data_IF_672320081003
#
_entry.id   IF_672320081003
#
_cell.length_a   1.000
_cell.length_b   1.000
_cell.length_c   1.000
_cell.angle_alpha   90.00
_cell.angle_beta   90.00
_cell.angle_gamma   90.00
#
_symmetry.space_group_name_H-M   'P 1'
#
loop_
_entity.id
_entity.type
_entity.pdbx_description
1 polymer ?
#
# COMPACT_ATOMS: atom_id res chain seq x y z
N UNK A 1 -15.03 -32.41 -6.29
CA UNK A 1 -13.78 -32.48 -6.10
C UNK A 1 -13.23 -31.15 -7.29
N UNK A 2 -13.48 -30.36 -7.74
CA UNK A 2 -13.19 -29.44 -8.88
C UNK A 2 -13.01 -27.93 -8.11
N UNK A 3 -12.07 -27.64 -8.27
CA UNK A 3 -11.28 -26.15 -7.58
C UNK A 3 -11.40 -25.42 -8.80
N UNK A 4 -12.25 -25.06 -9.18
CA UNK A 4 -12.80 -24.14 -10.64
C UNK A 4 -12.66 -22.60 -10.18
N UNK A 5 -11.52 -21.89 -10.62
CA UNK A 5 -11.41 -20.88 -11.41
C UNK A 5 -12.45 -19.81 -11.59
N UNK A 6 -13.17 -19.40 -11.19
CA UNK A 6 -14.10 -18.09 -11.36
C UNK A 6 -13.89 -16.61 -11.20
N UNK A 7 -12.67 -16.06 -11.81
CA UNK A 7 -12.33 -14.63 -11.63
C UNK A 7 -13.80 -14.08 -13.08
N UNK A 8 -15.03 -13.95 -12.46
CA UNK A 8 -15.94 -13.38 -12.54
C UNK A 8 -15.63 -11.82 -12.93
N UNK A 9 -14.88 -11.08 -14.20
CA UNK A 9 -15.37 -10.01 -14.56
C UNK A 9 -17.05 -10.01 -14.58
N UNK A 10 -17.27 -8.67 -13.65
CA UNK A 10 -18.55 -7.88 -13.63
C UNK A 10 -18.10 -6.91 -14.83
N UNK A 11 -18.79 -6.86 -15.88
CA UNK A 11 -18.58 -5.68 -16.51
C UNK A 11 -19.96 -4.80 -16.36
N UNK A 12 -19.71 -3.87 -16.30
CA UNK A 12 -20.07 -2.01 -16.75
C UNK A 12 -19.86 -1.14 -16.17
N UNK A 13 -18.62 -0.22 -17.10
CA UNK A 13 -19.06 1.55 -17.04
C UNK A 13 -19.36 2.08 -16.07
N UNK A 14 -18.77 3.49 -15.86
CA UNK A 14 -19.07 4.69 -15.44
C UNK A 14 -18.04 5.36 -15.80
N UNK A 15 -18.03 5.87 -17.28
CA UNK A 15 -17.02 7.32 -17.88
C UNK A 15 -17.96 8.28 -17.38
N UNK A 16 -17.04 8.99 -16.43
CA UNK A 16 -17.05 11.09 -16.73
C UNK A 16 -18.68 11.48 -17.07
N UNK A 17 -18.60 12.31 -15.37
CA UNK A 17 -19.11 13.78 -16.19
C UNK A 17 -18.60 14.80 -15.06
N UNK A 18 -18.28 15.61 -14.99
CA UNK A 18 -17.56 16.29 -14.12
C UNK A 18 -18.70 17.78 -12.68
N UNK A 19 -18.40 18.02 -11.59
CA UNK A 19 -18.53 19.28 -11.97
C UNK A 19 -18.14 19.67 -10.16
N UNK A 20 -17.10 20.22 -10.18
CA UNK A 20 -16.81 21.99 -9.77
C UNK A 20 -17.05 22.11 -8.29
N UNK A 21 -15.98 22.22 -7.22
CA UNK A 21 -15.03 22.99 -7.08
C UNK A 21 -15.84 24.00 -5.57
N UNK A 22 -14.86 24.48 -4.76
CA UNK A 22 -14.92 25.08 -3.09
C UNK A 22 -14.86 24.44 -2.25
N UNK A 23 -14.05 24.78 -0.97
CA UNK A 23 -12.98 25.91 -0.81
C UNK A 23 -11.85 25.58 -0.72
N UNK A 24 -10.89 26.50 -1.19
CA UNK A 24 -9.86 26.86 -1.16
C UNK A 24 -9.26 27.21 0.64
N UNK A 25 -8.09 26.29 0.93
CA UNK A 25 -7.33 26.43 2.19
C UNK A 25 -6.12 25.80 1.67
N UNK A 26 -5.15 26.14 0.82
CA UNK A 26 -3.53 26.22 1.22
C UNK A 26 -2.89 24.90 1.64
N UNK A 27 -2.37 23.65 0.72
CA UNK A 27 -1.19 23.77 1.02
C UNK A 27 -0.84 23.39 -0.70
N UNK A 28 -0.03 24.59 -1.23
CA UNK A 28 0.76 24.49 -2.72
C UNK A 28 1.95 23.82 -1.98
N UNK A 29 2.34 22.46 -1.71
CA UNK A 29 3.27 21.65 -1.53
C UNK A 29 4.05 21.83 -2.89
N UNK A 30 4.82 22.85 -3.37
CA UNK A 30 5.73 22.89 -4.46
C UNK A 30 7.09 22.40 -3.60
N UNK A 31 7.14 21.11 -3.39
CA UNK A 31 8.11 20.25 -2.91
C UNK A 31 8.42 18.86 -3.60
N UNK A 32 9.75 18.57 -4.41
CA UNK A 32 9.39 17.46 -5.01
C UNK A 32 9.29 16.11 -3.89
N UNK A 33 8.43 15.75 -3.78
CA UNK A 33 8.09 15.09 -2.88
C UNK A 33 9.07 13.54 -3.44
N UNK A 34 10.09 12.82 -3.06
CA UNK A 34 10.60 11.99 -3.11
C UNK A 34 9.68 10.45 -2.80
N UNK A 35 8.75 10.47 -3.64
CA UNK A 35 8.37 8.87 -3.45
C UNK A 35 9.22 7.79 -3.42
N UNK A 36 9.43 7.45 -2.25
CA UNK A 36 9.71 6.33 -1.67
C UNK A 36 9.57 4.89 -2.59
N UNK A 37 8.23 4.98 -2.17
CA UNK A 37 7.61 3.90 -3.18
C UNK A 37 7.93 4.14 -5.00
N UNK A 38 8.37 2.72 -5.30
CA UNK A 38 8.71 2.64 -6.63
C UNK A 38 7.81 1.76 -7.22
N UNK A 39 7.84 0.31 -6.82
CA UNK A 39 6.90 -0.03 -7.65
C UNK A 39 6.05 -1.05 -6.28
N UNK A 40 4.73 -1.44 -7.52
CA UNK A 40 3.46 -2.08 -6.84
C UNK A 40 3.52 -3.79 -7.39
N UNK A 41 3.58 -4.50 -6.36
CA UNK A 41 3.34 -6.37 -6.87
C UNK A 41 1.77 -6.22 -7.01
N UNK A 42 1.20 -5.86 -6.30
CA UNK A 42 -0.47 -5.85 -6.32
C UNK A 42 -1.08 -4.83 -6.51
N UNK A 43 -1.95 -5.08 -7.91
CA UNK A 43 -2.33 -3.86 -8.51
C UNK A 43 -3.84 -3.16 -7.51
N UNK A 44 -4.50 -4.17 -6.90
CA UNK A 44 -5.54 -3.85 -6.01
C UNK A 44 -4.09 -2.78 -4.93
N UNK A 45 -3.43 -2.97 -4.02
CA UNK A 45 -2.76 -2.10 -3.27
C UNK A 45 -2.45 -0.83 -3.98
N UNK A 46 -1.56 -0.63 -5.28
CA UNK A 46 -1.82 0.51 -5.73
C UNK A 46 -2.70 0.97 -6.05
N UNK A 47 -3.86 0.70 -6.57
CA UNK A 47 -5.25 1.57 -6.67
C UNK A 47 -5.60 1.86 -5.46
N UNK A 48 -5.43 0.89 -4.10
CA UNK A 48 -5.87 2.12 -2.45
C UNK A 48 -4.85 2.88 -2.40
N UNK A 49 -3.60 3.01 -2.21
CA UNK A 49 -2.36 3.58 -3.03
C UNK A 49 -2.69 4.65 -3.16
N UNK A 50 -3.58 4.90 -4.60
CA UNK A 50 -4.22 6.30 -5.22
C UNK A 50 -5.13 6.69 -4.86
N UNK A 51 -5.51 6.41 -3.53
CA UNK A 51 -6.79 6.98 -2.64
C UNK A 51 -8.14 6.04 -3.49
N UNK A 52 -8.00 4.86 -4.42
CA UNK A 52 -9.31 4.73 -4.61
C UNK A 52 -9.84 3.09 -3.59
N UNK A 53 -11.18 3.15 -3.62
CA UNK A 53 -11.67 1.71 -2.66
C UNK A 53 -11.46 0.73 -3.36
N UNK A 54 -11.11 -0.40 -2.12
CA UNK A 54 -10.89 -1.45 -2.83
C UNK A 54 -11.54 -2.51 -1.63
N UNK A 55 -12.45 -3.27 -1.92
CA UNK A 55 -13.40 -4.19 -1.55
C UNK A 55 -12.67 -4.85 -0.38
N UNK A 56 -12.06 -5.71 -1.16
CA UNK A 56 -10.66 -6.67 -0.81
C UNK A 56 -10.12 -6.00 0.92
N UNK A 57 -9.90 -4.39 0.51
CA UNK A 57 -9.24 -4.39 1.58
C UNK A 57 -10.06 -3.15 2.72
N UNK A 58 -11.59 -2.81 2.81
CA UNK A 58 -12.33 -2.05 3.17
C UNK A 58 -11.97 -2.01 4.54
N UNK A 59 -11.53 -3.10 5.04
CA UNK A 59 -12.05 -3.40 6.96
C UNK A 59 -10.25 -2.68 7.20
N UNK A 60 -9.22 -3.04 6.65
CA UNK A 60 -8.26 -2.15 6.96
C UNK A 60 -7.61 -0.79 6.53
N UNK A 61 -8.44 -0.66 5.56
CA UNK A 61 -7.77 0.29 4.74
C UNK A 61 -7.60 2.19 5.34
N UNK A 62 -7.79 2.41 6.65
CA UNK A 62 -7.61 3.38 7.50
C UNK A 62 -6.04 3.14 7.93
N UNK A 63 -5.80 1.68 8.45
CA UNK A 63 -4.23 1.44 8.85
C UNK A 63 -3.62 1.22 7.70
N UNK A 64 -4.12 0.68 6.52
CA UNK A 64 -2.84 0.46 5.72
C UNK A 64 -2.30 1.78 5.20
N UNK A 65 -3.09 2.48 4.89
CA UNK A 65 -3.09 4.43 4.08
C UNK A 65 -1.90 4.79 5.14
N UNK A 66 -2.44 4.63 6.17
CA UNK A 66 -0.79 5.24 7.28
C UNK A 66 0.01 4.48 7.55
N UNK A 67 0.18 3.06 6.98
CA UNK A 67 1.33 2.39 7.02
C UNK A 67 2.01 2.42 5.16
N UNK A 68 1.33 2.83 4.53
CA UNK A 68 1.71 2.96 3.28
C UNK A 68 2.50 4.21 3.06
N UNK A 69 1.54 5.44 3.69
CA UNK A 69 2.08 7.04 3.44
C UNK A 69 2.98 6.73 4.66
N UNK A 70 3.66 6.29 5.82
CA UNK A 70 4.91 6.16 6.66
C UNK A 70 6.15 5.51 5.79
N UNK A 71 5.90 4.37 4.92
CA UNK A 71 6.52 3.90 3.24
C UNK A 71 7.03 4.45 2.94
N UNK A 72 5.72 5.74 2.60
CA UNK A 72 6.30 6.28 1.46
C UNK A 72 7.39 7.57 1.82
N UNK A 73 7.24 7.81 2.91
CA UNK A 73 7.76 9.08 3.49
C UNK A 73 9.30 8.90 4.45
N UNK A 74 9.66 7.04 4.24
CA UNK A 74 10.94 6.80 5.56
C UNK A 74 11.98 6.95 4.22
N UNK A 75 12.78 8.28 5.49
CA UNK A 75 14.31 7.84 4.65
C UNK A 75 14.92 6.51 4.70
N UNK A 76 15.01 5.87 5.80
CA UNK A 76 15.93 4.86 5.80
C UNK A 76 14.82 3.86 6.38
N UNK A 77 15.68 2.66 6.01
CA UNK A 77 14.54 1.27 6.64
C UNK A 77 14.31 1.66 8.29
N UNK A 78 15.35 1.86 9.02
CA UNK A 78 15.32 2.09 10.70
C UNK A 78 13.69 3.06 11.04
N UNK A 79 13.89 3.90 10.30
CA UNK A 79 12.67 4.91 10.80
C UNK A 79 11.11 4.59 10.54
N UNK A 80 11.18 3.45 9.47
CA UNK A 80 9.92 2.17 10.27
C UNK A 80 9.71 2.03 11.16
N UNK A 81 10.78 1.73 12.67
CA UNK A 81 10.54 1.18 13.74
C UNK A 81 10.50 2.06 14.45
N UNK A 82 10.55 3.48 14.50
CA UNK A 82 10.59 4.65 15.55
C UNK A 82 8.88 4.83 15.89
N UNK A 83 7.79 3.78 15.53
CA UNK A 83 6.51 4.05 16.78
C UNK A 83 6.91 2.57 16.93
N UNK A 84 6.53 2.21 18.08
CA UNK A 84 6.94 0.89 18.60
C UNK A 84 5.91 -0.10 18.29
N UNK A 85 4.97 0.05 17.39
CA UNK A 85 3.72 -0.97 16.62
C UNK A 85 4.28 -1.36 15.47
N UNK A 86 5.23 -0.52 14.76
CA UNK A 86 5.61 -1.24 14.09
C UNK A 86 6.42 -2.53 14.16
N UNK A 87 6.42 -3.69 14.12
CA UNK A 87 6.92 -4.87 14.18
C UNK A 87 7.51 -5.19 12.60
N UNK A 88 8.71 -4.30 12.36
CA UNK A 88 9.77 -4.69 10.57
C UNK A 88 10.16 -6.17 11.18
N UNK A 89 9.64 -6.99 10.37
CA UNK A 89 10.33 -8.26 10.27
C UNK A 89 11.30 -8.25 8.71
N UNK A 90 12.08 -8.94 8.94
CA UNK A 90 12.76 -9.24 7.85
C UNK A 90 12.36 -10.76 7.41
N UNK A 91 11.94 -10.92 6.35
CA UNK A 91 11.58 -12.19 5.91
C UNK A 91 12.30 -13.21 5.43
N UNK A 92 12.02 -14.60 5.89
CA UNK A 92 13.22 -15.30 5.47
C UNK A 92 12.79 -16.43 4.23
N UNK A 93 13.08 -17.55 3.38
CA UNK A 93 13.39 -18.80 2.77
C UNK A 93 13.05 -18.13 1.68
N UNK A 94 12.08 -18.30 0.48
CA UNK A 94 11.95 -17.85 -0.59
C UNK A 94 11.55 -16.14 -0.45
N UNK A 95 11.39 -15.77 -0.08
CA UNK A 95 10.75 -13.75 0.58
C UNK A 95 12.49 -13.49 1.29
N UNK A 96 13.60 -14.20 1.44
CA UNK A 96 14.58 -13.45 1.51
C UNK A 96 15.03 -11.62 0.84
N UNK A 97 15.17 -10.61 1.64
CA UNK A 97 15.05 -9.60 1.43
C UNK A 97 13.89 -8.39 1.14
N UNK A 98 13.16 -9.48 1.33
CA UNK A 98 11.38 -8.32 1.80
C UNK A 98 11.35 -8.16 3.15
N UNK A 99 10.89 -6.96 3.19
CA UNK A 99 10.33 -6.80 4.84
C UNK A 99 8.89 -6.67 4.78
N UNK A 100 8.64 -6.99 5.96
CA UNK A 100 7.04 -7.23 6.56
C UNK A 100 6.84 -5.49 7.41
N UNK A 101 5.51 -5.05 7.35
CA UNK A 101 5.24 -4.24 8.40
C UNK A 101 3.58 -4.95 8.78
N UNK A 102 3.23 -5.08 10.07
CA UNK A 102 2.19 -5.42 10.58
C UNK A 102 0.83 -4.33 10.29
N UNK A 103 -0.19 -4.70 9.75
CA UNK A 103 -1.21 -3.95 9.46
C UNK A 103 -2.22 -4.09 11.25
N UNK A 104 -2.71 -5.50 10.79
CA UNK A 104 -3.37 -6.27 12.37
C UNK A 104 -2.86 -7.20 12.21
N UNK A 105 -3.68 -8.31 12.75
CA UNK A 105 -2.95 -9.63 13.33
C UNK A 105 -3.25 -10.47 12.03
N UNK A 106 -3.63 -10.43 10.94
CA UNK A 106 -4.33 -11.04 10.04
C UNK A 106 -3.26 -10.22 8.62
N UNK A 107 -3.54 -9.00 8.56
CA UNK A 107 -2.58 -8.68 7.42
C UNK A 107 -0.61 -7.90 7.80
N UNK A 108 -0.54 -7.55 6.57
CA UNK A 108 0.70 -7.51 6.44
C UNK A 108 0.73 -6.59 5.19
N UNK A 109 2.13 -5.49 5.41
CA UNK A 109 2.76 -5.22 4.33
C UNK A 109 3.97 -5.71 3.69
N UNK A 110 4.40 -6.26 2.93
CA UNK A 110 5.28 -6.55 2.27
C UNK A 110 6.15 -5.68 1.42
N UNK A 111 7.21 -5.63 1.24
CA UNK A 111 8.04 -4.74 0.18
C UNK A 111 9.77 -5.09 0.37
N UNK A 112 10.27 -4.80 -0.74
CA UNK A 112 11.95 -4.95 -0.45
C UNK A 112 12.39 -3.49 -0.68
N UNK A 113 13.81 -3.84 0.24
CA UNK A 113 14.27 -1.91 0.50
C UNK A 113 15.44 -2.09 -0.34
N UNK A 114 15.77 -1.28 -0.95
CA UNK A 114 16.65 -1.01 -2.34
C UNK A 114 17.36 0.40 -2.20
N UNK A 115 18.12 0.78 -1.93
CA UNK A 115 18.65 1.88 -2.12
C UNK A 115 18.29 2.88 -1.15
N UNK A 116 17.70 3.23 -0.23
CA UNK A 116 16.58 3.39 0.31
C UNK A 116 14.62 4.43 -0.46
N UNK A 117 15.26 3.26 -1.26
CA UNK A 117 13.44 3.06 -1.71
C UNK A 117 12.82 1.56 -1.68
N UNK A 118 11.30 1.66 -1.31
CA UNK A 118 10.20 0.48 -1.38
C UNK A 118 9.86 0.36 -2.94
N UNK A 119 10.19 -1.09 -3.15
CA UNK A 119 10.03 -1.84 -4.20
C UNK A 119 8.83 -3.02 -4.10
N UNK A 120 8.07 -3.38 -5.36
CA UNK A 120 7.28 -4.88 -4.86
C UNK A 120 6.26 -4.77 -3.91
N UNK A 121 6.01 -3.48 -3.36
CA UNK A 121 4.64 -3.25 -1.96
C UNK A 121 3.48 -3.52 -2.49
N UNK A 122 3.13 -4.78 -1.10
CA UNK A 122 2.23 -5.50 -1.68
C UNK A 122 1.30 -5.84 0.10
N UNK A 123 -0.33 -5.79 -0.34
CA UNK A 123 -0.69 -6.39 1.23
C UNK A 123 -1.28 -7.70 1.21
N UNK A 124 -0.58 -8.15 1.86
CA UNK A 124 -0.89 -10.00 2.04
C UNK A 124 -1.63 -10.58 3.41
N UNK A 125 -2.55 -11.22 3.38
CA UNK A 125 -3.23 -12.07 4.69
C UNK A 125 -2.33 -13.09 5.09
N UNK A 126 -1.70 -13.30 6.22
CA UNK A 126 -1.11 -14.15 5.97
C UNK A 126 -1.81 -15.56 7.24
N UNK A 127 -2.98 -15.61 6.65
CA UNK A 127 -3.51 -17.07 7.33
C UNK A 127 -4.16 -17.88 5.83
#
# INVERSE_FOLDING_TARGET
>A
MGCELDCRCADRSAAAHRAECRDATVVTYCGSIALVIKTFRCKDTETMFNGARVARFATIQPVAMRKLAMLNQAGRLDDLRVPPGNRLEVLKGDRTGQHSIRINDQWRVCFRWTEGDAEDVEIVDYH
#
